data_IF_104664167491
#
_entry.id   IF_104664167491
#
_cell.length_a   1.000
_cell.length_b   1.000
_cell.length_c   1.000
_cell.angle_alpha   90.00
_cell.angle_beta   90.00
_cell.angle_gamma   90.00
#
_symmetry.space_group_name_H-M   'P 1'
#
loop_
_entity.id
_entity.type
_entity.pdbx_description
1 polymer ?
#
# COMPACT_ATOMS: atom_id res chain seq x y z
N UNK A 1 -10.54 -6.35 -15.48
CA UNK A 1 -10.45 -4.64 -16.07
C UNK A 1 -12.46 -4.32 -17.22
N UNK A 2 -13.07 -3.81 -16.41
CA UNK A 2 -14.08 -3.23 -16.36
C UNK A 2 -13.97 -1.75 -16.80
N UNK A 3 -13.76 -2.01 -18.76
CA UNK A 3 -14.23 -0.96 -18.83
C UNK A 3 -15.38 0.42 -18.78
N UNK A 4 -15.46 1.30 -18.05
CA UNK A 4 -16.65 2.36 -18.41
C UNK A 4 -16.69 3.19 -19.28
N UNK A 5 -16.88 3.08 -19.95
CA UNK A 5 -17.12 4.22 -21.45
C UNK A 5 -17.75 5.44 -20.70
N UNK A 6 -17.44 6.37 -20.27
CA UNK A 6 -17.91 7.62 -19.86
C UNK A 6 -17.74 9.19 -20.13
N UNK A 7 -18.63 10.00 -19.95
CA UNK A 7 -18.15 11.50 -20.80
C UNK A 7 -17.72 12.50 -19.77
N UNK A 8 -17.19 13.60 -20.34
CA UNK A 8 -16.40 14.08 -19.21
C UNK A 8 -17.02 15.17 -18.23
N UNK A 9 -17.26 15.26 -17.06
CA UNK A 9 -17.69 16.03 -16.29
C UNK A 9 -16.94 17.44 -16.01
N UNK A 10 -17.82 18.50 -16.41
CA UNK A 10 -17.54 19.60 -16.38
C UNK A 10 -17.58 20.70 -15.36
N UNK A 11 -16.61 20.95 -14.35
CA UNK A 11 -16.98 22.20 -13.12
C UNK A 11 -16.49 23.55 -13.50
N UNK A 12 -17.50 24.39 -13.31
CA UNK A 12 -17.02 25.70 -13.18
C UNK A 12 -16.47 26.33 -11.96
N UNK A 13 -15.88 27.14 -11.90
CA UNK A 13 -15.56 28.10 -10.91
C UNK A 13 -15.22 29.56 -11.18
N UNK A 14 -16.42 30.43 -10.78
CA UNK A 14 -16.34 31.77 -10.98
C UNK A 14 -15.75 32.74 -10.45
N UNK A 15 -14.62 33.12 -11.33
CA UNK A 15 -13.87 34.40 -10.31
C UNK A 15 -13.49 35.54 -11.09
N UNK A 16 -15.00 36.27 -10.81
CA UNK A 16 -15.06 37.58 -11.74
C UNK A 16 -14.67 38.03 -13.08
N UNK A 17 -14.82 39.26 -13.57
CA UNK A 17 -14.67 39.44 -14.80
C UNK A 17 -13.35 39.22 -15.36
N UNK A 18 -12.49 38.32 -15.18
CA UNK A 18 -11.22 38.23 -16.16
C UNK A 18 -11.03 35.90 -16.29
N UNK A 19 -11.43 35.92 -17.55
CA UNK A 19 -11.36 34.35 -18.15
C UNK A 19 -11.42 33.25 -17.33
N UNK A 20 -12.63 32.93 -17.29
CA UNK A 20 -13.15 31.53 -16.87
C UNK A 20 -12.86 30.08 -17.17
N UNK A 21 -11.50 29.93 -16.25
CA UNK A 21 -10.75 28.73 -16.60
C UNK A 21 -11.60 27.59 -16.70
N UNK A 22 -12.31 26.53 -17.14
CA UNK A 22 -13.06 25.78 -17.67
C UNK A 22 -11.61 24.61 -16.94
N UNK A 23 -12.37 23.51 -16.46
CA UNK A 23 -11.56 22.57 -16.16
C UNK A 23 -12.47 21.14 -16.22
N UNK A 24 -11.75 20.38 -17.12
CA UNK A 24 -12.32 18.66 -17.16
C UNK A 24 -11.04 17.19 -16.79
N UNK A 25 -11.82 16.69 -17.00
CA UNK A 25 -10.75 15.58 -16.22
C UNK A 25 -10.95 14.61 -17.72
N UNK A 26 -10.17 13.48 -17.58
CA UNK A 26 -9.65 12.05 -18.51
C UNK A 26 -9.68 10.93 -17.54
N UNK A 27 -10.99 10.37 -17.94
CA UNK A 27 -10.90 9.08 -16.92
C UNK A 27 -10.55 8.14 -17.04
N UNK A 28 -10.10 8.05 -19.24
CA UNK A 28 -9.82 6.81 -19.97
C UNK A 28 -8.45 6.62 -19.43
N UNK A 29 -8.34 5.33 -19.04
CA UNK A 29 -6.80 4.50 -18.83
C UNK A 29 -6.45 4.94 -17.05
N UNK A 30 -7.59 5.72 -16.36
CA UNK A 30 -7.53 6.02 -14.99
C UNK A 30 -6.84 4.93 -14.05
N UNK A 31 -6.83 3.89 -14.39
CA UNK A 31 -6.34 2.85 -13.51
C UNK A 31 -7.49 2.83 -12.28
N UNK A 32 -8.62 3.10 -12.24
CA UNK A 32 -9.58 3.25 -11.00
C UNK A 32 -10.14 1.12 -11.00
N UNK A 33 -9.71 1.77 -9.56
CA UNK A 33 -9.38 -0.05 -9.33
C UNK A 33 -7.83 -0.47 -8.95
N UNK A 34 -7.31 0.10 -8.83
CA UNK A 34 -5.48 0.00 -9.37
C UNK A 34 -5.49 -0.28 -7.24
N UNK A 35 -6.26 0.09 -6.56
CA UNK A 35 -6.11 0.36 -4.94
C UNK A 35 -7.33 0.51 -4.51
N UNK A 36 -7.45 -0.93 -3.59
CA UNK A 36 -8.95 -0.97 -3.30
C UNK A 36 -8.76 -1.71 -1.69
N UNK A 37 -9.55 -0.88 -0.62
CA UNK A 37 -9.55 -0.86 0.44
C UNK A 37 -10.96 -0.75 0.91
N UNK A 38 -11.11 -1.83 2.00
CA UNK A 38 -12.18 -2.08 3.08
C UNK A 38 -11.87 -1.91 4.94
N UNK A 39 -13.07 -1.33 5.25
CA UNK A 39 -13.25 -1.60 6.72
C UNK A 39 -13.44 -2.43 7.46
N UNK A 40 -13.63 -3.39 6.64
CA UNK A 40 -14.45 -4.82 6.96
C UNK A 40 -15.75 -5.11 6.80
N UNK A 41 -16.53 -5.88 7.73
CA UNK A 41 -17.86 -6.15 7.08
C UNK A 41 -18.94 -5.10 7.40
N UNK A 42 -19.86 -4.67 6.16
CA UNK A 42 -20.89 -3.51 6.08
C UNK A 42 -19.92 -2.44 6.09
N UNK A 43 -18.59 -2.18 6.18
CA UNK A 43 -17.60 -0.94 6.11
C UNK A 43 -17.70 0.02 5.10
N UNK A 44 -16.99 0.95 4.85
CA UNK A 44 -16.51 1.54 4.00
C UNK A 44 -15.47 0.74 2.77
N UNK A 45 -15.68 1.58 1.69
CA UNK A 45 -15.27 0.82 0.36
C UNK A 45 -14.03 2.11 -0.13
N UNK A 46 -13.04 1.89 -0.40
CA UNK A 46 -12.20 3.16 -0.97
C UNK A 46 -11.81 2.44 -2.44
N UNK A 47 -11.73 3.33 -3.64
CA UNK A 47 -11.66 2.93 -5.10
C UNK A 47 -10.72 3.91 -5.55
N UNK A 48 -9.34 3.56 -6.25
CA UNK A 48 -8.55 4.91 -6.27
C UNK A 48 -8.15 4.45 -7.64
N UNK A 49 -8.20 5.65 -8.46
CA UNK A 49 -7.26 5.82 -9.45
C UNK A 49 -6.40 6.57 -9.63
N UNK A 50 -5.23 6.02 -9.69
CA UNK A 50 -3.88 6.93 -9.32
C UNK A 50 -3.56 7.36 -10.74
N UNK A 51 -4.20 7.02 -11.84
CA UNK A 51 -3.69 7.53 -13.27
C UNK A 51 -4.74 8.15 -13.89
N UNK A 52 -5.76 9.20 -12.45
CA UNK A 52 -7.01 9.92 -13.61
C UNK A 52 -6.07 11.37 -13.38
N UNK A 53 -6.56 11.82 -14.42
CA UNK A 53 -5.60 13.13 -15.21
C UNK A 53 -7.16 14.44 -15.10
N UNK A 54 -6.24 14.92 -14.69
CA UNK A 54 -7.06 16.50 -14.58
C UNK A 54 -6.59 17.52 -15.20
N UNK A 55 -7.15 18.62 -16.44
CA UNK A 55 -7.00 19.15 -16.87
C UNK A 55 -7.47 20.85 -17.72
N UNK A 56 -6.79 21.79 -17.64
CA UNK A 56 -7.23 23.24 -17.94
C UNK A 56 -7.95 22.70 -19.29
N UNK A 57 -8.99 23.59 -19.68
CA UNK A 57 -9.75 23.70 -20.92
C UNK A 57 -8.98 24.26 -22.30
N UNK A 58 -7.94 25.48 -21.63
CA UNK A 58 -7.02 25.90 -22.80
C UNK A 58 -5.76 24.79 -22.81
N UNK A 59 -5.74 23.26 -22.40
CA UNK A 59 -4.82 22.77 -23.38
C UNK A 59 -3.48 22.72 -22.97
N UNK A 60 -3.35 23.54 -21.61
CA UNK A 60 -1.88 23.85 -21.19
C UNK A 60 -1.25 23.51 -19.80
N UNK A 61 -1.84 22.09 -19.66
CA UNK A 61 -1.87 21.39 -18.47
C UNK A 61 -2.95 20.19 -18.40
N UNK A 62 -1.78 18.97 -18.51
CA UNK A 62 -2.70 17.79 -18.19
C UNK A 62 -1.70 16.70 -16.64
N UNK A 63 -2.63 16.69 -15.68
CA UNK A 63 -2.00 16.70 -14.60
C UNK A 63 -2.29 15.33 -14.49
N UNK A 64 -1.69 14.08 -13.99
CA UNK A 64 -2.19 12.59 -13.23
C UNK A 64 -1.87 13.26 -11.80
N UNK A 65 -2.99 13.96 -11.62
CA UNK A 65 -3.24 14.03 -9.93
C UNK A 65 -3.53 12.71 -8.99
N UNK A 66 -4.30 11.74 -9.61
CA UNK A 66 -5.27 10.47 -8.69
C UNK A 66 -6.63 11.27 -8.41
N UNK A 67 -7.34 10.52 -8.23
CA UNK A 67 -8.43 10.40 -7.49
C UNK A 67 -9.05 9.17 -7.06
N UNK A 68 -9.67 9.07 -5.54
CA UNK A 68 -10.71 8.02 -5.07
C UNK A 68 -11.80 8.08 -4.65
N UNK A 69 -12.75 6.93 -4.64
CA UNK A 69 -14.35 6.99 -4.43
C UNK A 69 -14.21 6.41 -3.15
N UNK A 70 -15.03 6.83 -2.35
CA UNK A 70 -15.24 6.59 -0.75
C UNK A 70 -16.79 6.11 -1.02
N UNK A 71 -16.73 4.90 -0.96
CA UNK A 71 -18.83 4.20 -0.96
C UNK A 71 -18.92 3.81 0.44
N UNK A 72 -20.18 4.55 0.88
CA UNK A 72 -20.70 4.45 2.18
C UNK A 72 -21.93 3.86 2.33
N UNK A 73 -22.63 3.30 3.03
CA UNK A 73 -24.18 3.05 3.31
C UNK A 73 -24.46 1.55 2.31
N UNK A 74 -23.97 0.45 2.56
CA UNK A 74 -23.93 -0.05 1.38
C UNK A 74 -23.57 -0.02 -0.31
N UNK A 75 -22.63 0.77 -0.28
CA UNK A 75 -22.72 1.16 -1.85
C UNK A 75 -23.91 2.25 -2.41
N UNK A 76 -24.64 2.69 -1.44
CA UNK A 76 -25.48 3.44 -1.77
C UNK A 76 -24.84 5.18 -1.62
N UNK A 77 -24.12 5.33 -1.10
CA UNK A 77 -23.68 6.78 -1.20
C UNK A 77 -22.18 7.11 -1.86
N UNK A 78 -21.61 8.07 -2.54
CA UNK A 78 -20.36 8.00 -3.04
C UNK A 78 -19.71 9.21 -2.64
N UNK A 79 -18.40 9.32 -2.22
CA UNK A 79 -17.45 10.79 -2.01
C UNK A 79 -16.49 10.65 -2.82
N UNK A 80 -15.89 11.64 -3.91
CA UNK A 80 -15.10 11.75 -4.67
C UNK A 80 -13.89 11.97 -3.45
N UNK A 81 -12.84 12.06 -3.33
CA UNK A 81 -11.28 12.58 -2.95
C UNK A 81 -10.81 12.23 -3.66
N UNK A 82 -9.90 13.61 -4.52
CA UNK A 82 -8.75 14.19 -4.80
C UNK A 82 -8.68 14.54 -4.41
N UNK A 83 -7.43 14.41 -3.46
CA UNK A 83 -6.68 15.51 -2.58
C UNK A 83 -5.54 16.48 -3.45
N UNK A 84 -4.91 16.35 -4.44
CA UNK A 84 -4.17 16.41 -4.96
C UNK A 84 -4.62 17.50 -6.32
N UNK A 85 -5.94 17.31 -6.20
CA UNK A 85 -6.79 17.90 -6.95
C UNK A 85 -6.64 19.59 -6.98
N UNK A 86 -5.67 20.23 -6.61
CA UNK A 86 -5.14 21.72 -6.10
C UNK A 86 -5.06 22.73 -7.05
N UNK A 87 -4.34 24.18 -6.54
CA UNK A 87 -4.07 24.92 -7.17
C UNK A 87 -2.42 25.18 -7.13
N UNK A 88 -1.77 23.69 -6.83
CA UNK A 88 -0.19 23.51 -6.20
C UNK A 88 0.09 22.26 -7.85
N UNK A 89 0.26 23.08 -9.06
CA UNK A 89 0.48 22.23 -10.47
C UNK A 89 1.71 21.83 -10.45
N UNK A 90 1.92 21.06 -11.84
CA UNK A 90 3.25 20.70 -12.54
C UNK A 90 3.81 19.86 -11.17
N UNK A 91 4.71 18.87 -12.38
CA UNK A 91 5.49 17.70 -11.31
C UNK A 91 6.53 18.49 -10.58
N UNK A 92 6.86 19.52 -10.27
CA UNK A 92 7.61 20.36 -8.81
C UNK A 92 6.71 20.32 -7.77
N UNK A 93 5.13 19.90 -7.88
CA UNK A 93 4.35 20.55 -6.46
C UNK A 93 3.46 18.83 -6.65
N UNK A 94 1.91 19.05 -6.66
CA UNK A 94 1.29 18.30 -6.79
C UNK A 94 0.63 17.87 -8.12
N UNK A 95 0.72 18.48 -9.16
CA UNK A 95 0.08 17.29 -10.47
C UNK A 95 0.38 16.59 -11.17
N UNK A 96 1.40 15.99 -10.48
CA UNK A 96 2.34 14.13 -10.86
C UNK A 96 1.99 13.47 -9.78
N UNK A 97 1.19 14.02 -8.13
CA UNK A 97 0.84 13.28 -7.37
C UNK A 97 0.26 11.69 -7.35
N UNK A 98 -0.35 11.08 -8.56
CA UNK A 98 -1.16 10.22 -8.90
C UNK A 98 -1.57 9.99 -7.39
N UNK A 99 -2.49 10.30 -6.39
CA UNK A 99 -2.81 10.15 -5.60
C UNK A 99 -4.14 8.95 -5.55
N UNK A 100 -3.96 7.83 -4.28
CA UNK A 100 -4.62 6.72 -4.40
C UNK A 100 -3.53 5.54 -5.54
N UNK A 101 -2.07 6.10 -5.25
CA UNK A 101 -1.35 4.76 -5.49
C UNK A 101 -1.46 3.48 -4.34
N UNK A 102 -1.83 4.16 -3.27
CA UNK A 102 -1.94 3.32 -2.23
C UNK A 102 -2.77 4.07 -1.42
N UNK A 103 -3.68 3.26 -0.57
CA UNK A 103 -4.43 3.53 0.57
C UNK A 103 -4.42 3.11 1.60
N UNK A 104 -4.70 3.32 2.69
CA UNK A 104 -5.01 2.47 4.32
C UNK A 104 -6.17 2.94 4.89
N UNK A 105 -6.78 1.90 5.40
CA UNK A 105 -8.13 2.66 6.17
C UNK A 105 -8.50 1.86 7.30
N UNK A 106 -8.21 2.70 8.19
CA UNK A 106 -8.52 1.96 9.89
C UNK A 106 -9.87 1.02 9.94
N UNK A 107 -9.60 0.40 10.64
CA UNK A 107 -10.67 -1.06 10.53
C UNK A 107 -12.05 -0.46 11.01
N UNK A 108 -11.32 0.91 11.92
CA UNK A 108 -13.39 1.75 12.44
C UNK A 108 -13.71 2.19 11.54
N UNK A 109 -13.35 2.51 10.08
CA UNK A 109 -13.86 3.10 9.19
C UNK A 109 -13.81 4.81 9.57
N UNK A 110 -12.73 5.14 10.03
CA UNK A 110 -13.08 6.55 10.62
C UNK A 110 -11.67 7.74 9.74
N UNK A 111 -10.63 6.74 9.70
CA UNK A 111 -9.70 7.47 9.08
C UNK A 111 -9.32 6.92 7.87
N UNK A 112 -8.77 7.39 7.21
CA UNK A 112 -8.27 6.59 5.68
C UNK A 112 -6.54 7.50 5.12
N UNK A 113 -6.17 6.89 4.59
CA UNK A 113 -4.38 7.78 4.17
C UNK A 113 -4.78 7.17 2.79
N UNK A 114 -4.20 7.94 2.37
CA UNK A 114 -3.76 7.80 0.97
C UNK A 114 -2.49 8.31 0.53
N UNK A 115 -1.42 7.54 -0.11
CA UNK A 115 -0.55 7.39 -0.58
C UNK A 115 -0.59 8.28 -1.91
N UNK A 116 0.60 9.40 -2.23
CA UNK A 116 0.59 10.11 -3.34
C UNK A 116 2.21 9.92 -3.92
N UNK A 117 3.19 9.04 -4.09
CA UNK A 117 4.34 9.14 -4.09
C UNK A 117 5.09 10.29 -5.44
N UNK A 118 4.09 11.00 -6.44
CA UNK A 118 4.25 11.65 -7.47
C UNK A 118 4.62 13.35 -6.96
N UNK A 119 4.12 13.43 -5.68
CA UNK A 119 4.44 14.82 -5.51
C UNK A 119 5.45 15.23 -5.44
N UNK A 120 6.07 16.56 -5.19
CA UNK A 120 7.16 17.11 -4.86
C UNK A 120 8.44 16.74 -5.68
N UNK A 121 8.47 16.53 -6.81
CA UNK A 121 9.98 15.74 -7.79
C UNK A 121 9.73 14.37 -7.45
N UNK A 122 8.74 13.56 -6.84
CA UNK A 122 8.46 12.55 -6.65
C UNK A 122 9.32 11.96 -5.39
N UNK A 123 9.22 13.36 -4.72
CA UNK A 123 9.30 12.74 -3.13
C UNK A 123 8.39 12.02 -2.64
N UNK A 124 7.19 11.90 -3.07
CA UNK A 124 6.32 11.58 -2.72
C UNK A 124 5.36 12.40 -0.82
N UNK A 125 4.12 11.97 -1.23
CA UNK A 125 3.50 12.64 -0.11
C UNK A 125 2.33 10.86 0.42
N UNK A 126 2.18 11.73 1.71
CA UNK A 126 0.53 10.64 2.53
C UNK A 126 -0.30 12.00 3.03
N UNK A 127 -1.26 11.53 2.63
CA UNK A 127 -2.89 12.19 3.54
C UNK A 127 -3.41 11.07 4.27
N UNK A 128 -4.27 11.82 5.32
CA UNK A 128 -4.71 11.47 6.57
C UNK A 128 -5.74 12.04 6.35
N UNK A 129 -7.03 11.73 5.93
CA UNK A 129 -8.31 12.03 6.58
C UNK A 129 -9.45 11.87 7.61
N UNK A 130 -9.86 12.23 8.19
CA UNK A 130 -10.84 11.64 9.22
C UNK A 130 -12.45 11.72 8.35
N UNK A 131 -12.85 10.30 7.99
CA UNK A 131 -14.43 10.48 7.71
C UNK A 131 -15.72 10.80 7.91
N UNK A 132 -15.64 11.19 9.37
CA UNK A 132 -16.17 11.64 10.63
C UNK A 132 -16.44 12.80 10.86
N UNK A 133 -15.28 13.66 10.96
CA UNK A 133 -15.10 14.97 10.76
C UNK A 133 -14.27 16.25 9.73
N UNK A 134 -14.23 15.27 8.83
CA UNK A 134 -13.34 16.07 7.41
C UNK A 134 -12.42 16.85 7.68
N UNK A 135 -11.51 16.29 8.82
CA UNK A 135 -9.93 16.71 9.27
C UNK A 135 -9.25 16.04 8.49
N UNK A 136 -8.18 17.05 7.67
CA UNK A 136 -7.09 16.17 6.25
C UNK A 136 -5.74 16.77 7.06
N UNK A 137 -5.14 16.23 6.98
CA UNK A 137 -3.33 16.23 7.75
C UNK A 137 -2.41 15.89 5.56
N UNK A 138 -1.50 16.35 5.53
CA UNK A 138 -0.44 15.69 4.50
C UNK A 138 0.31 16.29 5.11
N UNK A 139 1.59 15.39 4.75
CA UNK A 139 3.17 15.90 4.94
C UNK A 139 3.32 16.95 3.95
N UNK A 140 4.61 17.30 4.08
CA UNK A 140 5.04 18.56 3.50
C UNK A 140 6.13 18.20 2.66
N UNK A 141 6.42 19.07 1.42
CA UNK A 141 7.55 18.93 0.95
C UNK A 141 9.27 19.29 1.64
N UNK A 142 9.91 17.94 1.31
CA UNK A 142 10.81 17.77 1.91
C UNK A 142 12.23 18.27 1.06
N UNK A 143 13.55 18.83 2.07
CA UNK A 143 14.67 18.78 0.61
C UNK A 143 14.79 18.41 -0.32
N UNK A 144 15.17 18.89 -2.07
CA UNK A 144 15.43 18.25 -2.73
C UNK A 144 16.41 16.99 -2.96
N UNK A 145 16.96 16.77 -1.89
CA UNK A 145 17.63 15.39 -1.66
C UNK A 145 17.07 14.47 -1.57
N UNK A 146 15.71 14.86 -1.11
CA UNK A 146 14.72 13.22 -1.17
C UNK A 146 13.67 13.74 -2.33
N UNK A 147 14.27 13.66 -3.23
CA UNK A 147 13.86 13.94 -4.67
C UNK A 147 13.71 12.35 -5.04
N UNK A 148 12.96 12.00 -5.73
CA UNK A 148 12.90 10.42 -6.35
C UNK A 148 12.43 9.44 -5.35
N UNK A 149 12.39 9.74 -3.76
CA UNK A 149 12.10 9.03 -3.18
C UNK A 149 10.48 7.82 -3.19
N UNK A 150 9.83 7.99 -3.47
CA UNK A 150 8.08 7.41 -3.92
C UNK A 150 7.85 7.45 -2.36
N UNK A 151 7.54 8.29 -1.56
CA UNK A 151 6.93 8.20 -0.42
C UNK A 151 5.25 8.07 -0.60
N UNK A 152 4.69 6.77 -0.27
CA UNK A 152 3.44 6.60 -0.33
C UNK A 152 3.09 5.83 -1.14
N UNK A 153 4.10 5.02 -2.11
CA UNK A 153 4.33 4.13 -2.84
C UNK A 153 3.25 2.69 -2.08
N UNK A 154 3.38 2.56 -1.24
CA UNK A 154 2.27 1.00 -0.53
C UNK A 154 1.93 1.98 1.37
N UNK A 155 0.84 1.24 1.64
CA UNK A 155 0.30 2.16 3.18
C UNK A 155 0.15 0.48 3.76
N UNK A 156 -0.38 0.74 4.51
CA UNK A 156 -0.63 -0.55 5.59
C UNK A 156 -1.30 0.66 6.88
N UNK A 157 -2.85 0.29 7.79
CA UNK A 157 -3.01 1.17 8.96
C UNK A 157 -2.69 0.19 10.54
N UNK A 158 -2.29 0.56 11.00
CA UNK A 158 -1.79 -0.16 12.35
C UNK A 158 -1.82 0.90 13.88
N UNK A 159 -1.69 0.28 15.06
CA UNK A 159 -1.90 0.82 16.04
C UNK A 159 -0.12 1.24 16.61
N UNK A 160 0.31 2.34 16.76
CA UNK A 160 1.85 2.57 17.10
C UNK A 160 2.81 3.89 17.81
N UNK A 161 0.92 4.01 18.64
CA UNK A 161 1.52 4.79 19.33
C UNK A 161 1.32 4.67 21.09
N UNK A 162 0.38 3.25 21.00
CA UNK A 162 -1.01 3.14 22.24
C UNK A 162 -1.67 4.04 22.85
N UNK A 163 -1.88 4.72 21.86
CA UNK A 163 -3.40 5.40 21.36
C UNK A 163 -4.66 4.71 21.12
N UNK A 164 -5.72 5.34 20.70
CA UNK A 164 -6.87 4.43 20.13
C UNK A 164 -7.19 4.79 18.47
N UNK A 165 -6.49 5.40 18.25
CA UNK A 165 -5.92 6.08 16.73
C UNK A 165 -5.46 5.11 16.15
N UNK A 166 -5.66 4.93 15.03
CA UNK A 166 -4.72 3.84 13.83
C UNK A 166 -4.16 4.96 13.13
N UNK A 167 -3.02 4.37 13.12
CA UNK A 167 -1.70 4.82 12.68
C UNK A 167 -0.97 4.38 11.51
N UNK A 168 -0.20 4.98 10.71
CA UNK A 168 0.33 4.11 9.13
C UNK A 168 1.65 4.01 9.07
N UNK A 169 1.65 3.09 8.75
CA UNK A 169 3.21 2.92 8.24
C UNK A 169 3.31 2.43 6.38
N UNK A 170 4.32 3.23 5.92
CA UNK A 170 4.23 4.19 4.49
C UNK A 170 5.67 3.38 3.97
N UNK A 171 5.55 2.67 2.94
CA UNK A 171 6.33 2.78 1.84
C UNK A 171 7.22 3.97 1.19
N UNK A 172 8.55 3.63 1.02
CA UNK A 172 9.08 4.85 0.33
C UNK A 172 10.41 4.01 -0.05
N UNK A 173 10.08 3.72 -1.36
CA UNK A 173 11.11 2.68 -1.97
C UNK A 173 12.44 2.76 -2.36
N UNK A 174 12.41 4.09 -2.69
CA UNK A 174 13.68 4.53 -3.23
C UNK A 174 14.01 5.77 -2.45
N UNK A 175 13.88 5.97 -1.00
CA UNK A 175 13.99 6.87 -0.34
C UNK A 175 15.64 6.14 0.45
N UNK A 176 16.20 6.61 1.39
CA UNK A 176 17.23 6.20 2.11
C UNK A 176 18.47 5.88 1.05
N UNK A 177 19.00 6.82 -0.19
CA UNK A 177 20.04 6.30 -1.30
C UNK A 177 19.83 5.04 -1.32
N UNK A 178 18.21 4.63 -2.39
CA UNK A 178 17.97 4.05 -3.48
C UNK A 178 17.95 2.62 -2.03
N UNK A 179 18.31 2.61 -0.76
CA UNK A 179 18.14 1.56 0.12
C UNK A 179 16.42 1.18 0.43
N UNK A 180 15.52 1.91 0.18
CA UNK A 180 14.23 2.07 0.62
C UNK A 180 13.53 2.57 2.37
N UNK A 181 12.95 2.88 2.08
CA UNK A 181 12.21 3.21 3.64
C UNK A 181 10.69 2.49 4.10
N UNK A 182 10.59 2.14 4.93
CA UNK A 182 9.43 2.10 5.97
C UNK A 182 8.79 3.40 6.51
N UNK A 183 8.17 4.25 6.77
CA UNK A 183 7.94 6.14 7.52
C UNK A 183 6.85 5.59 8.17
N UNK A 184 7.06 5.62 9.55
CA UNK A 184 5.69 4.93 10.42
C UNK A 184 5.01 6.69 10.75
N UNK A 185 3.81 6.93 10.64
CA UNK A 185 3.44 8.28 10.97
C UNK A 185 2.40 8.16 12.07
N UNK A 186 2.21 8.71 12.82
CA UNK A 186 0.68 8.92 13.50
C UNK A 186 -0.39 9.20 12.75
N UNK A 187 -1.55 9.17 13.18
CA UNK A 187 -3.10 9.65 12.93
C UNK A 187 -2.80 11.10 12.10
N UNK A 188 -1.89 11.54 12.80
CA UNK A 188 -1.69 13.35 12.60
C UNK A 188 -1.16 13.33 11.35
N UNK A 189 -0.17 12.56 11.04
CA UNK A 189 1.02 12.17 10.24
C UNK A 189 2.52 12.97 10.84
N UNK A 190 3.09 13.13 12.31
CA UNK A 190 3.98 13.28 12.86
C UNK A 190 4.57 11.73 12.44
N UNK A 191 5.85 12.38 12.36
CA UNK A 191 7.01 11.09 12.43
C UNK A 191 7.00 10.32 13.66
N UNK A 192 6.98 9.04 13.72
CA UNK A 192 7.30 8.44 14.83
C UNK A 192 8.44 7.26 14.78
N UNK A 193 8.32 6.72 14.10
CA UNK A 193 10.22 6.05 13.57
C UNK A 193 10.16 5.93 11.65
N UNK A 194 11.45 5.64 11.39
CA UNK A 194 11.54 5.45 10.23
C UNK A 194 12.67 4.05 10.03
N UNK A 195 12.35 3.11 9.38
CA UNK A 195 13.36 1.45 8.95
C UNK A 195 13.57 2.11 7.59
N UNK A 196 14.58 1.83 7.37
CA UNK A 196 15.67 1.35 6.36
C UNK A 196 15.80 0.26 5.82
N UNK A 197 15.80 -0.18 4.36
CA UNK A 197 16.30 -1.45 4.06
C UNK A 197 17.94 -1.40 4.10
N UNK A 198 18.44 -2.86 4.08
CA UNK A 198 19.71 -2.72 3.98
C UNK A 198 20.37 -2.99 2.62
N UNK A 199 19.68 -2.72 1.26
CA UNK A 199 20.35 -3.01 0.21
C UNK A 199 20.09 -1.98 -0.70
N UNK A 200 20.85 -1.55 -1.45
CA UNK A 200 20.90 -0.83 -2.68
C UNK A 200 19.89 -1.36 -3.52
N UNK A 201 18.72 -0.74 -4.26
CA UNK A 201 18.02 -1.14 -5.32
C UNK A 201 16.65 -2.05 -5.14
N UNK A 202 17.16 -3.15 -3.93
CA UNK A 202 16.32 -4.24 -3.38
C UNK A 202 14.57 -3.23 -2.91
N UNK A 203 14.32 -2.31 -3.19
CA UNK A 203 12.94 -1.95 -2.82
C UNK A 203 11.91 -2.11 -1.65
N UNK A 204 12.81 -1.89 -0.85
CA UNK A 204 12.79 -2.25 0.41
C UNK A 204 11.41 -1.16 0.73
N UNK A 205 10.23 -1.26 1.06
CA UNK A 205 8.72 -0.56 1.60
C UNK A 205 7.97 -0.96 -0.04
N UNK A 206 8.15 -1.82 -1.15
CA UNK A 206 7.64 -1.68 -1.96
C UNK A 206 6.02 -2.80 -1.63
N UNK A 207 5.57 -3.77 -0.79
CA UNK A 207 4.33 -3.62 0.05
C UNK A 207 5.04 -3.41 1.41
N UNK A 208 3.84 -3.38 2.25
CA UNK A 208 3.73 -3.34 3.82
C UNK A 208 2.71 -3.84 4.10
N UNK A 209 2.62 -4.58 5.33
CA UNK A 209 1.37 -4.99 5.86
C UNK A 209 1.37 -4.92 7.37
N UNK A 210 0.46 -4.80 8.34
CA UNK A 210 0.50 -4.49 9.91
C UNK A 210 -0.50 -6.46 10.29
N UNK A 211 0.20 -7.47 11.18
CA UNK A 211 -0.35 -8.12 12.04
C UNK A 211 0.03 -7.85 13.18
N UNK A 212 0.07 -8.58 14.16
CA UNK A 212 -0.24 -8.98 15.40
C UNK A 212 1.00 -10.35 15.54
N UNK A 213 2.02 -10.65 14.83
CA UNK A 213 2.29 -12.37 14.81
C UNK A 213 3.10 -12.96 15.78
N UNK A 214 3.09 -12.47 16.74
CA UNK A 214 3.92 -12.64 18.10
C UNK A 214 2.77 -12.80 19.20
N UNK A 215 1.45 -12.55 19.09
CA UNK A 215 0.36 -12.32 19.94
C UNK A 215 0.57 -11.70 20.99
N UNK A 216 1.35 -10.35 21.14
CA UNK A 216 1.36 -9.56 22.25
C UNK A 216 0.64 -8.48 22.43
N UNK A 217 0.07 -8.39 21.55
CA UNK A 217 -1.36 -7.23 21.36
C UNK A 217 -0.81 -5.97 20.64
N UNK A 218 0.38 -6.27 20.14
CA UNK A 218 0.76 -4.94 19.95
C UNK A 218 0.96 -5.37 18.19
N UNK A 219 0.86 -3.94 17.21
CA UNK A 219 0.64 -4.33 15.68
C UNK A 219 2.17 -4.24 15.22
N UNK A 220 2.56 -5.53 14.72
CA UNK A 220 4.00 -5.81 14.19
C UNK A 220 3.65 -5.70 12.58
N UNK A 221 4.42 -5.02 11.94
CA UNK A 221 4.88 -4.69 10.67
C UNK A 221 5.70 -5.40 9.66
N UNK A 222 5.28 -5.99 8.51
CA UNK A 222 5.93 -6.52 7.85
C UNK A 222 6.11 -5.72 6.01
N UNK A 223 7.85 -5.90 5.49
CA UNK A 223 8.00 -5.24 4.58
C UNK A 223 8.57 -5.85 3.89
N UNK A 224 7.96 -5.52 2.69
CA UNK A 224 8.87 -6.72 0.65
C UNK A 224 9.82 -5.74 0.46
N UNK A 225 10.71 -6.07 0.05
CA UNK A 225 11.95 -5.79 -0.68
C UNK A 225 11.90 -6.71 -2.13
N UNK A 226 11.18 -7.17 -3.27
CA UNK A 226 10.90 -8.30 -4.09
C UNK A 226 12.13 -8.08 -5.33
N UNK A 227 13.37 -6.78 -4.92
CA UNK A 227 14.24 -7.05 -5.43
C UNK A 227 15.73 -7.25 -5.01
N UNK A 228 15.30 -7.77 -3.52
CA UNK A 228 16.23 -8.06 -3.14
C UNK A 228 17.52 -9.50 -3.57
N UNK A 229 18.83 -9.26 -3.63
CA UNK A 229 19.37 -10.19 -4.28
C UNK A 229 20.35 -10.89 -2.92
N UNK A 230 20.83 -12.24 -2.46
CA UNK A 230 21.56 -12.63 -1.49
C UNK A 230 22.90 -12.51 -2.25
N UNK A 231 23.59 -12.01 -2.77
CA UNK A 231 24.76 -11.86 -2.94
C UNK A 231 26.03 -13.17 -3.00
N UNK A 232 25.94 -13.49 -1.29
CA UNK A 232 26.29 -14.44 -0.79
C UNK A 232 26.22 -16.00 -0.93
N UNK A 233 24.50 -16.20 -1.93
CA UNK A 233 24.48 -17.57 -2.72
C UNK A 233 25.46 -18.42 -3.16
N UNK A 234 25.57 -19.29 -2.96
CA UNK A 234 26.51 -20.41 -3.78
C UNK A 234 25.70 -20.33 -5.42
N UNK A 235 24.07 -20.07 -4.90
CA UNK A 235 23.52 -20.51 -6.47
C UNK A 235 23.23 -19.03 -7.12
N UNK A 236 23.44 -18.79 -8.59
CA UNK A 236 23.43 -17.74 -9.18
C UNK A 236 22.21 -16.87 -9.16
N UNK A 237 21.36 -16.80 -7.92
CA UNK A 237 20.24 -16.42 -7.99
C UNK A 237 20.06 -14.77 -7.78
N UNK A 238 19.35 -14.22 -8.30
CA UNK A 238 19.12 -12.79 -8.39
C UNK A 238 17.64 -12.39 -8.56
N UNK A 239 17.30 -11.11 -7.56
CA UNK A 239 15.80 -10.78 -7.12
C UNK A 239 14.76 -11.99 -7.02
N UNK A 240 15.32 -12.77 -6.03
CA UNK A 240 14.55 -13.71 -4.97
C UNK A 240 13.59 -12.81 -4.54
N UNK A 241 13.86 -11.79 -3.47
CA UNK A 241 13.33 -11.33 -2.96
C UNK A 241 13.35 -11.51 -1.40
N UNK A 242 12.75 -10.40 -0.62
CA UNK A 242 13.20 -10.42 0.71
C UNK A 242 12.20 -9.98 1.65
N UNK A 243 11.63 -10.44 2.49
CA UNK A 243 10.32 -9.97 3.53
C UNK A 243 11.04 -9.85 4.90
N UNK A 244 10.74 -8.54 5.68
CA UNK A 244 11.31 -8.55 6.81
C UNK A 244 10.31 -8.13 7.65
N UNK A 245 10.44 -8.67 9.08
CA UNK A 245 8.94 -8.75 10.06
C UNK A 245 9.84 -8.23 10.87
N UNK A 246 9.23 -6.78 11.69
CA UNK A 246 9.53 -5.75 12.86
C UNK A 246 8.33 -6.17 13.74
N UNK A 247 8.97 -6.13 14.70
CA UNK A 247 8.31 -6.49 15.81
C UNK A 247 8.25 -5.54 17.00
N UNK A 248 6.78 -4.57 17.38
CA UNK A 248 6.95 -3.20 18.02
C UNK A 248 7.27 -4.01 19.64
N UNK A 249 7.86 -3.36 20.24
CA UNK A 249 8.01 -3.65 21.97
C UNK A 249 7.09 -2.50 22.55
N UNK A 250 6.71 -2.98 23.76
CA UNK A 250 6.26 -2.15 25.00
C UNK A 250 6.17 -0.46 24.81
N UNK A 251 7.21 -0.07 23.91
CA UNK A 251 7.23 1.55 24.06
C UNK A 251 7.26 1.80 22.67
N UNK A 252 5.98 1.11 22.05
CA UNK A 252 5.81 1.28 20.45
C UNK A 252 6.90 1.93 19.43
N UNK A 253 8.09 0.93 20.15
CA UNK A 253 9.43 1.34 19.17
C UNK A 253 9.28 -0.19 18.47
N UNK A 254 10.30 0.27 17.32
CA UNK A 254 10.70 -1.03 16.24
C UNK A 254 11.95 -1.62 16.15
N UNK A 255 12.75 -1.99 17.15
CA UNK A 255 13.92 -2.46 17.14
C UNK A 255 14.14 -3.23 15.97
N UNK A 256 15.66 -2.56 14.72
CA UNK A 256 15.44 -3.06 13.59
C UNK A 256 16.48 -4.35 13.62
N UNK A 257 17.55 -4.41 14.54
CA UNK A 257 17.99 -6.09 14.87
C UNK A 257 17.68 -6.91 15.33
N UNK A 258 16.38 -7.07 15.92
CA UNK A 258 15.95 -8.16 16.48
C UNK A 258 14.68 -8.75 15.21
N UNK A 259 14.92 -8.12 13.97
CA UNK A 259 13.48 -8.72 13.15
C UNK A 259 13.91 -9.94 12.39
N UNK A 260 12.91 -10.55 12.02
CA UNK A 260 13.03 -11.98 11.33
C UNK A 260 12.86 -11.48 9.63
N UNK A 261 13.73 -12.22 9.08
CA UNK A 261 14.16 -12.35 7.36
C UNK A 261 13.58 -13.55 6.65
N UNK A 262 12.68 -13.73 5.91
CA UNK A 262 12.18 -14.70 5.22
C UNK A 262 12.75 -14.47 3.74
N UNK A 263 13.38 -15.29 2.94
CA UNK A 263 13.73 -15.14 1.93
C UNK A 263 13.22 -15.90 0.69
N UNK A 264 13.18 -15.60 -0.86
CA UNK A 264 13.22 -16.09 -1.51
C UNK A 264 13.48 -17.21 -2.25
N UNK A 265 12.85 -18.31 -2.95
CA UNK A 265 13.66 -19.57 -3.01
C UNK A 265 14.11 -19.18 -4.52
N UNK A 266 13.36 -18.52 -5.74
CA UNK A 266 13.34 -18.44 -6.98
C UNK A 266 14.17 -17.20 -7.20
N UNK A 267 15.06 -17.68 -8.37
CA UNK A 267 15.59 -16.57 -9.27
C UNK A 267 14.69 -15.99 -10.05
N UNK A 268 14.68 -14.44 -9.54
CA UNK A 268 13.40 -13.22 -10.70
C UNK A 268 12.25 -13.88 -9.69
N UNK A 269 12.02 -14.37 -8.59
CA UNK A 269 10.60 -14.68 -8.12
C UNK A 269 9.78 -13.37 -7.13
N UNK A 270 10.60 -12.67 -6.85
CA UNK A 270 10.25 -11.38 -6.41
C UNK A 270 9.16 -11.25 -4.99
N UNK A 271 9.75 -12.81 -4.14
CA UNK A 271 9.31 -12.70 -2.79
C UNK A 271 8.55 -11.21 -2.43
N UNK A 272 7.69 -11.61 -1.76
CA UNK A 272 7.83 -10.02 -1.08
C UNK A 272 6.87 -8.82 -2.29
N UNK A 273 6.28 -9.51 -3.51
CA UNK A 273 6.01 -8.18 -3.82
C UNK A 273 4.71 -7.52 -3.55
N UNK A 274 3.68 -8.75 -3.25
CA UNK A 274 2.84 -8.46 -2.52
C UNK A 274 2.56 -9.19 -0.57
N UNK A 275 1.82 -8.49 0.09
CA UNK A 275 2.01 -9.12 1.39
C UNK A 275 0.32 -8.67 1.71
N UNK A 276 -0.43 -9.53 2.28
CA UNK A 276 -1.56 -9.23 3.41
C UNK A 276 -1.48 -10.41 4.25
N UNK A 277 -2.36 -9.10 5.54
CA UNK A 277 -2.88 -10.11 7.00
C UNK A 277 -3.63 -10.68 6.26
N UNK A 278 -3.83 -12.11 6.81
CA UNK A 278 -4.47 -12.74 7.21
C UNK A 278 -5.40 -13.12 8.68
N UNK A 279 -5.00 -12.29 9.53
CA UNK A 279 -5.24 -12.30 11.10
C UNK A 279 -4.97 -13.62 11.02
N UNK A 280 -5.52 -14.63 12.33
CA UNK A 280 -5.49 -15.92 12.75
C UNK A 280 -6.21 -16.88 12.06
N UNK A 281 -5.62 -17.25 10.94
CA UNK A 281 -6.21 -18.19 10.02
C UNK A 281 -6.13 -19.86 10.83
N UNK A 282 -5.55 -20.05 11.84
CA UNK A 282 -5.73 -21.38 11.99
C UNK A 282 -6.19 -21.59 13.27
N UNK A 283 -6.29 -20.10 14.02
CA UNK A 283 -7.24 -20.42 15.62
C UNK A 283 -6.15 -20.50 16.65
N UNK A 284 -4.90 -20.31 16.47
CA UNK A 284 -4.07 -20.85 17.65
C UNK A 284 -3.38 -19.45 18.24
N UNK A 285 -4.39 -18.21 17.88
CA UNK A 285 -3.79 -17.31 19.06
C UNK A 285 -2.95 -16.36 18.48
N UNK A 286 -1.87 -16.33 17.30
CA UNK A 286 -1.24 -15.55 16.70
C UNK A 286 -1.94 -15.23 15.02
N UNK A 287 -1.49 -14.02 14.87
CA UNK A 287 -2.06 -13.46 13.57
C UNK A 287 -0.70 -14.02 12.58
N UNK A 288 -1.49 -14.41 11.06
CA UNK A 288 -0.65 -14.99 10.10
C UNK A 288 -0.25 -13.96 9.13
N UNK A 289 -0.29 -14.54 8.42
CA UNK A 289 0.58 -13.80 7.05
C UNK A 289 0.88 -14.34 5.65
N UNK A 290 0.59 -13.42 4.07
CA UNK A 290 0.52 -14.39 3.20
C UNK A 290 1.45 -13.51 2.33
N UNK A 291 2.58 -13.81 1.89
CA UNK A 291 3.24 -13.62 0.59
C UNK A 291 3.58 -13.92 -0.80
N UNK A 292 3.32 -12.89 -1.37
CA UNK A 292 2.80 -13.26 -3.23
C UNK A 292 4.71 -13.38 -3.63
N UNK A 293 4.85 -13.51 -4.44
CA UNK A 293 5.83 -14.04 -5.65
C UNK A 293 5.27 -14.80 -6.96
N UNK A 294 5.19 -13.54 -7.55
CA UNK A 294 4.48 -13.44 -9.30
C UNK A 294 5.08 -14.34 -9.99
N UNK A 295 6.17 -14.45 -9.75
CA UNK A 295 7.39 -14.78 -10.99
C UNK A 295 7.67 -16.08 -10.40
N UNK A 296 7.68 -16.16 -9.05
CA UNK A 296 8.11 -17.41 -8.73
C UNK A 296 7.49 -19.11 -9.37
N UNK A 297 7.80 -20.04 -8.94
CA UNK A 297 7.39 -21.41 -9.46
C UNK A 297 7.80 -21.87 -10.70
N UNK A 298 7.56 -23.09 -11.28
CA UNK A 298 7.42 -23.65 -12.31
C UNK A 298 7.00 -22.56 -13.59
N UNK A 299 7.76 -21.85 -14.62
CA UNK A 299 7.57 -21.30 -15.81
C UNK A 299 7.09 -20.02 -15.26
N UNK A 300 7.64 -19.54 -13.93
CA UNK A 300 7.37 -18.86 -13.23
C UNK A 300 5.93 -18.11 -12.72
N UNK A 301 5.13 -19.13 -12.90
CA UNK A 301 3.57 -18.63 -12.83
C UNK A 301 3.15 -18.10 -11.46
N UNK A 302 3.91 -18.23 -10.94
CA UNK A 302 3.67 -17.33 -9.43
C UNK A 302 3.81 -18.26 -8.15
N UNK A 303 3.82 -18.14 -6.80
CA UNK A 303 3.40 -18.65 -5.97
C UNK A 303 2.72 -17.58 -4.74
N UNK A 304 2.09 -18.49 -4.34
CA UNK A 304 1.88 -17.76 -2.68
C UNK A 304 2.33 -18.49 -1.29
N UNK A 305 2.83 -17.94 -0.51
CA UNK A 305 3.04 -18.19 0.73
C UNK A 305 2.58 -17.80 2.24
N UNK A 306 2.01 -19.21 2.65
CA UNK A 306 1.52 -18.53 4.17
C UNK A 306 2.03 -18.61 5.11
N UNK A 307 2.56 -17.71 6.19
CA UNK A 307 3.28 -18.19 7.34
C UNK A 307 2.82 -17.77 8.31
N UNK A 308 2.67 -19.05 9.85
CA UNK A 308 2.14 -18.51 10.80
C UNK A 308 2.82 -18.12 11.87
N UNK A 309 2.17 -16.73 12.61
CA UNK A 309 2.60 -16.46 13.73
C UNK A 309 3.12 -17.03 15.16
N UNK A 310 3.67 -16.94 16.31
CA UNK A 310 3.64 -17.69 16.88
C UNK A 310 3.99 -16.64 18.30
N UNK A 311 4.24 -17.92 19.57
CA UNK A 311 4.74 -16.82 20.92
C UNK A 311 6.16 -16.07 20.63
N UNK A 312 6.95 -16.67 19.48
CA UNK A 312 8.39 -16.50 19.45
C UNK A 312 8.70 -15.82 18.04
N UNK A 313 7.40 -14.90 17.83
CA UNK A 313 7.75 -14.68 16.30
C UNK A 313 7.07 -15.26 15.43
N UNK A 314 7.04 -14.82 13.99
CA UNK A 314 6.85 -15.92 12.50
C UNK A 314 7.50 -17.25 12.67
N UNK A 315 6.76 -17.82 12.24
CA UNK A 315 7.36 -19.31 12.28
C UNK A 315 7.99 -19.25 10.31
N UNK A 316 9.27 -19.20 10.36
CA UNK A 316 10.30 -19.29 9.35
C UNK A 316 9.98 -19.89 7.97
N UNK A 317 9.44 -21.01 8.26
CA UNK A 317 8.87 -21.90 7.20
C UNK A 317 7.35 -21.53 7.22
N UNK A 318 7.28 -21.63 5.77
CA UNK A 318 5.51 -21.53 5.28
C UNK A 318 5.04 -23.05 5.93
N UNK A 319 3.60 -22.61 6.24
CA UNK A 319 2.83 -23.58 6.54
C UNK A 319 2.22 -24.17 5.46
N UNK A 320 1.45 -23.26 4.29
CA UNK A 320 1.02 -23.45 3.22
C UNK A 320 1.89 -22.95 2.06
N UNK A 321 2.36 -23.48 0.62
CA UNK A 321 2.50 -22.83 -0.41
C UNK A 321 2.01 -23.17 -1.72
N UNK A 322 0.88 -22.02 -1.96
CA UNK A 322 -0.18 -21.99 -2.74
C UNK A 322 0.35 -22.22 -4.20
N UNK A 323 0.08 -22.79 -5.46
CA UNK A 323 0.82 -22.71 -6.53
C UNK A 323 0.10 -22.94 -7.84
N UNK A 324 -0.10 -22.65 -8.79
CA UNK A 324 -0.75 -22.50 -9.77
C UNK A 324 -1.41 -23.64 -10.23
N UNK A 325 -0.81 -25.09 -9.93
CA UNK A 325 -0.73 -27.00 -10.19
C UNK A 325 -2.09 -27.33 -9.68
N UNK A 326 -2.07 -26.12 -8.14
CA UNK A 326 -3.62 -26.84 -7.64
C UNK A 326 -4.96 -26.32 -8.34
N UNK A 327 -5.00 -25.63 -9.61
CA UNK A 327 -5.75 -24.97 -10.40
C UNK A 327 -5.38 -25.35 -11.75
N UNK A 328 -5.95 -26.58 -11.84
CA UNK A 328 -5.71 -27.21 -13.51
C UNK A 328 -6.14 -27.12 -14.55
N UNK A 329 -7.92 -26.39 -14.09
CA UNK A 329 -8.69 -25.83 -14.85
C UNK A 329 -8.64 -24.61 -15.16
N UNK A 330 -7.32 -23.54 -14.63
CA UNK A 330 -7.47 -22.06 -14.79
C UNK A 330 -5.89 -21.82 -15.06
N UNK A 331 -5.53 -20.88 -16.36
CA UNK A 331 -4.51 -20.85 -16.94
C UNK A 331 -4.01 -19.51 -15.79
N UNK A 332 -3.54 -19.90 -14.65
CA UNK A 332 -2.79 -18.99 -13.89
C UNK A 332 -1.33 -18.30 -14.23
N UNK A 333 -1.53 -17.04 -14.85
CA UNK A 333 -0.35 -16.83 -15.02
C UNK A 333 0.03 -15.27 -13.34
N UNK A 334 1.08 -14.94 -12.95
CA UNK A 334 1.11 -13.88 -12.20
C UNK A 334 0.46 -14.27 -10.91
N UNK A 335 -0.15 -15.21 -10.34
CA UNK A 335 -0.24 -16.00 -8.84
C UNK A 335 0.28 -15.62 -8.40
N UNK A 336 -0.48 -14.36 -7.11
CA UNK A 336 0.11 -13.92 -5.68
C UNK A 336 0.56 -12.42 -6.42
N UNK A 337 0.52 -11.80 -7.48
CA UNK A 337 0.96 -10.28 -7.80
C UNK A 337 -0.02 -9.28 -6.60
N UNK A 338 -1.48 -9.85 -6.83
CA UNK A 338 -2.50 -9.03 -5.46
C UNK A 338 -2.45 -10.19 -4.73
N UNK A 339 -2.66 -10.19 -3.46
CA UNK A 339 -3.42 -10.68 -2.58
C UNK A 339 -3.91 -9.99 -1.19
N UNK A 340 -4.86 -10.65 -0.58
CA UNK A 340 -5.79 -9.68 0.12
C UNK A 340 -5.86 -10.37 1.13
N UNK A 341 -6.73 -10.06 2.35
CA UNK A 341 -6.91 -11.47 3.25
C UNK A 341 -7.83 -10.32 4.62
N UNK A 342 -8.10 -10.95 5.33
CA UNK A 342 -8.60 -10.20 6.88
C UNK A 342 -10.13 -10.79 6.59
N UNK A 343 -10.70 -11.71 5.94
CA UNK A 343 -12.13 -12.00 6.15
C UNK A 343 -12.89 -13.45 5.98
N UNK A 344 -14.06 -13.51 6.62
CA UNK A 344 -14.01 -14.93 6.80
C UNK A 344 -15.72 -14.72 6.06
N UNK A 345 -15.11 -15.33 4.83
CA UNK A 345 -15.85 -15.28 3.38
C UNK A 345 -17.18 -16.49 3.25
N UNK A 346 -17.22 -17.68 4.47
CA UNK A 346 -17.56 -18.57 4.16
C UNK A 346 -18.70 -19.00 5.45
N UNK A 347 -18.55 -18.12 6.68
CA UNK A 347 -19.00 -18.08 7.73
C UNK A 347 -18.18 -19.10 8.56
N UNK A 348 -17.76 -19.95 8.07
CA UNK A 348 -16.84 -21.16 8.82
C UNK A 348 -16.08 -20.89 9.99
N UNK A 349 -16.35 -19.55 10.40
CA UNK A 349 -15.11 -19.13 11.29
C UNK A 349 -13.92 -19.32 11.35
N UNK A 350 -13.60 -19.09 10.26
CA UNK A 350 -11.95 -18.65 9.50
C UNK A 350 -12.23 -18.25 8.20
N UNK A 351 -10.93 -16.90 8.43
CA UNK A 351 -11.15 -16.01 6.96
C UNK A 351 -10.61 -16.78 6.14
N UNK A 352 -11.47 -15.94 4.88
CA UNK A 352 -11.13 -16.92 3.90
C UNK A 352 -10.27 -16.19 3.16
N UNK A 353 -9.65 -16.84 2.09
CA UNK A 353 -8.72 -16.37 0.91
C UNK A 353 -8.80 -16.97 -0.56
#
# INVERSE_FOLDING_TARGET
>A
MVILTYSPTRSTINRGPQYTVQYTDDKSHQWFGATVETSGENGLVVACAPRYVYFSINYNRREPVGTCWIAKDSMTSFDEYSPCRTSSWGFHRQGYCQAGMSAALAEDGKRLFIGAPGSWYWQGQVYSRDLVTNDERKTRESPAADDDSFLGYSSAAGEFTGDTSMDVVVGMPRGNNLTGKAVLYSSLLRNLQNISGEQMGSYFGYSVCVSDVNGDGLDDIVVGAPFFTDLNSKESKYEEGRVYVHYQDKKHFFDIDSRTVLDGSYTKGRFGLSLASLKDINRDGYEDFAVGAPYAGKDGKGIIYIYHGSASGIREKPSQVITPEEFPNVDLNTLGFAVSGSMDMDSNEYPGN
#
